data_IF_506270105942
#
_entry.id   IF_506270105942
#
_cell.length_a   1.000
_cell.length_b   1.000
_cell.length_c   1.000
_cell.angle_alpha   90.00
_cell.angle_beta   90.00
_cell.angle_gamma   90.00
#
_symmetry.space_group_name_H-M   'P 1'
#
loop_
_entity.id
_entity.type
_entity.pdbx_description
1 polymer ?
#
# COMPACT_ATOMS: atom_id res chain seq x y z
N UNK A 1 12.25 14.82 -1.89
CA UNK A 1 11.97 13.73 -2.65
C UNK A 1 12.59 14.01 -4.43
N UNK A 2 13.09 14.94 -4.50
CA UNK A 2 13.40 14.96 -6.01
C UNK A 2 14.90 14.78 -5.50
N UNK A 3 15.42 14.18 -6.62
CA UNK A 3 16.54 13.09 -7.06
C UNK A 3 16.39 11.49 -7.13
N UNK A 4 15.68 10.54 -6.29
CA UNK A 4 15.71 9.56 -6.39
C UNK A 4 14.85 9.05 -7.41
N UNK A 5 15.53 8.14 -8.85
CA UNK A 5 14.63 7.58 -9.66
C UNK A 5 13.96 6.34 -9.49
N UNK A 6 14.10 6.08 -8.02
CA UNK A 6 12.75 4.55 -8.00
C UNK A 6 12.25 5.29 -6.50
N UNK A 7 11.02 4.40 -6.81
CA UNK A 7 10.03 4.47 -5.13
C UNK A 7 9.88 3.62 -4.73
N UNK A 8 9.65 3.31 -3.43
CA UNK A 8 9.13 2.52 -2.63
C UNK A 8 7.61 2.17 -2.56
N UNK A 9 7.05 1.13 -2.86
CA UNK A 9 5.99 0.76 -3.60
C UNK A 9 5.13 -0.53 -2.62
N UNK A 10 4.16 -0.40 -1.99
CA UNK A 10 3.35 -1.47 -1.72
C UNK A 10 2.34 -1.88 -2.92
N UNK A 11 1.86 -2.73 -3.18
CA UNK A 11 1.24 -3.47 -4.06
C UNK A 11 -0.59 -3.21 -3.25
N UNK A 12 -1.74 -2.92 -3.83
CA UNK A 12 -2.88 -3.11 -3.72
C UNK A 12 -3.76 -4.35 -4.29
N UNK A 13 -4.14 -5.35 -4.07
CA UNK A 13 -4.84 -6.60 -4.83
C UNK A 13 -6.45 -6.44 -4.38
N UNK A 14 -7.44 -6.52 -5.23
CA UNK A 14 -8.77 -6.68 -5.00
C UNK A 14 -8.76 -7.77 -3.88
N UNK A 15 -9.67 -7.29 -3.53
CA UNK A 15 -10.11 -8.59 -2.26
C UNK A 15 -10.88 -9.81 -2.55
N UNK A 16 -9.83 -10.95 -2.16
CA UNK A 16 -10.38 -12.33 -2.71
C UNK A 16 -10.70 -13.17 -1.39
N UNK A 17 -11.45 -13.88 -2.17
CA UNK A 17 -11.99 -15.24 -0.56
C UNK A 17 -10.86 -15.65 0.00
N UNK A 18 -9.58 -16.24 -0.98
CA UNK A 18 -8.61 -16.79 -0.08
C UNK A 18 -7.63 -16.43 0.05
N UNK A 19 -7.52 -14.79 0.08
CA UNK A 19 -6.50 -13.42 0.19
C UNK A 19 -6.74 -13.54 1.87
N UNK A 20 -5.43 -14.04 2.83
CA UNK A 20 -5.43 -13.83 4.22
C UNK A 20 -4.77 -12.51 4.56
N UNK A 21 -6.42 -11.73 5.02
CA UNK A 21 -5.88 -10.90 5.99
C UNK A 21 -4.96 -10.73 7.17
N UNK A 22 -4.19 -10.20 7.21
CA UNK A 22 -3.64 -9.76 8.45
C UNK A 22 -3.48 -8.42 9.10
N UNK A 23 -4.70 -8.03 10.08
CA UNK A 23 -5.72 -6.80 10.02
C UNK A 23 -4.67 -5.66 10.78
N UNK A 24 -3.56 -5.55 11.18
CA UNK A 24 -2.61 -4.70 11.47
C UNK A 24 -1.91 -4.13 10.11
N UNK A 25 -1.35 -5.72 9.30
CA UNK A 25 0.09 -5.47 8.67
C UNK A 25 -1.15 -5.22 7.25
N UNK A 26 -1.83 -5.63 6.72
CA UNK A 26 -2.77 -5.43 5.46
C UNK A 26 -4.15 -4.47 5.32
N UNK A 27 -3.81 -3.62 5.69
CA UNK A 27 -5.23 -2.22 5.50
C UNK A 27 -5.87 -2.40 4.61
N UNK A 28 -7.43 -2.02 4.74
CA UNK A 28 -8.16 -2.43 3.24
C UNK A 28 -8.81 -0.82 3.17
N UNK A 29 -8.48 -1.22 1.82
CA UNK A 29 -8.96 0.28 1.04
C UNK A 29 -10.26 0.35 0.14
N UNK A 30 -11.19 0.99 -0.01
CA UNK A 30 -12.05 1.48 -0.80
C UNK A 30 -12.00 2.55 -1.94
N UNK A 31 -11.58 1.98 -3.03
CA UNK A 31 -10.97 2.77 -4.49
C UNK A 31 -12.31 2.13 -5.59
N UNK A 32 -13.00 3.41 -5.73
CA UNK A 32 -13.81 3.72 -6.87
C UNK A 32 -14.90 2.21 -6.32
N UNK A 33 -15.24 1.87 -5.59
CA UNK A 33 -16.19 1.12 -5.30
C UNK A 33 -15.74 -0.35 -5.13
N UNK A 34 -14.40 -0.59 -5.61
CA UNK A 34 -13.64 -1.96 -5.52
C UNK A 34 -12.50 -1.73 -4.01
N UNK A 35 -13.19 -3.08 -3.19
CA UNK A 35 -12.33 -3.27 -2.04
C UNK A 35 -11.02 -3.43 -2.37
N UNK A 36 -9.92 -3.15 -1.53
CA UNK A 36 -8.66 -3.44 -2.34
C UNK A 36 -7.82 -3.61 -0.75
N UNK A 37 -6.95 -4.87 -0.90
CA UNK A 37 -5.88 -5.07 0.48
C UNK A 37 -4.84 -5.00 -0.06
N UNK A 38 -3.90 -3.79 1.00
CA UNK A 38 -2.81 -3.60 1.27
C UNK A 38 -1.86 -5.03 1.39
N UNK A 39 -0.91 -5.17 0.66
CA UNK A 39 -0.10 -6.36 1.29
C UNK A 39 1.39 -5.56 1.49
N UNK A 40 1.30 -5.26 3.14
CA UNK A 40 2.34 -4.36 3.35
C UNK A 40 3.68 -5.20 3.09
N UNK A 41 3.66 -6.81 3.63
CA UNK A 41 4.86 -7.08 3.33
C UNK A 41 5.64 -7.56 2.08
N UNK A 42 5.13 -7.32 1.08
CA UNK A 42 5.06 -7.58 -0.37
C UNK A 42 5.84 -5.79 -0.90
N UNK A 43 6.11 -5.09 0.15
CA UNK A 43 7.17 -3.71 0.00
C UNK A 43 8.18 -4.45 -0.97
N UNK A 44 8.26 -2.89 -2.40
CA UNK A 44 9.19 -3.06 -3.38
C UNK A 44 9.83 -1.77 -3.67
N UNK A 45 10.79 -2.10 -4.10
CA UNK A 45 11.44 -0.25 -5.07
C UNK A 45 11.32 -1.11 -6.53
N UNK A 46 10.81 -0.04 -7.21
CA UNK A 46 9.96 0.32 -8.56
C UNK A 46 11.31 1.20 -9.34
N UNK A 47 11.37 1.26 -10.61
CA UNK A 47 11.73 2.44 -11.19
C UNK A 47 10.52 3.78 -11.01
N UNK A 48 11.06 4.89 -10.91
CA UNK A 48 9.76 5.86 -11.40
C UNK A 48 9.28 5.69 -12.34
N UNK A 49 9.90 5.59 -13.58
CA UNK A 49 9.97 5.23 -15.02
C UNK A 49 8.26 4.71 -15.15
N UNK A 50 8.09 3.29 -14.34
CA UNK A 50 7.71 2.21 -14.41
C UNK A 50 6.22 2.93 -14.34
N UNK A 51 6.11 3.55 -12.88
CA UNK A 51 4.87 4.22 -12.25
C UNK A 51 3.80 4.52 -13.44
N UNK A 52 2.26 3.75 -13.47
CA UNK A 52 1.63 4.86 -14.66
C UNK A 52 1.22 6.16 -14.34
N UNK A 53 0.19 6.99 -14.57
CA UNK A 53 -0.35 7.77 -14.20
C UNK A 53 -1.25 7.50 -12.90
N UNK A 54 -1.49 8.34 -12.06
CA UNK A 54 -1.78 8.53 -10.43
C UNK A 54 -3.12 8.47 -10.81
N UNK A 55 -4.12 7.29 -9.91
CA UNK A 55 -5.39 7.33 -10.24
C UNK A 55 -6.37 7.83 -9.36
N UNK A 56 -5.50 7.64 -8.00
CA UNK A 56 -6.23 8.06 -6.73
C UNK A 56 -5.40 8.68 -5.21
N UNK A 57 -5.59 9.19 -4.35
CA UNK A 57 -4.65 9.71 -3.22
C UNK A 57 -5.18 9.18 -2.52
N UNK A 58 -4.68 8.23 -1.34
CA UNK A 58 -4.42 7.45 0.03
C UNK A 58 -4.43 8.51 1.05
N UNK A 59 -3.68 9.56 0.54
CA UNK A 59 -2.72 10.24 1.76
C UNK A 59 -4.09 11.17 2.84
N UNK A 60 -4.97 11.64 1.88
CA UNK A 60 -5.79 12.82 2.97
C UNK A 60 -6.69 11.91 4.06
N UNK A 61 -6.88 10.68 3.79
CA UNK A 61 -8.00 9.96 4.23
C UNK A 61 -7.02 8.36 5.30
N UNK A 62 -6.44 7.93 4.82
CA UNK A 62 -5.51 6.41 5.27
C UNK A 62 -3.96 6.72 5.55
N UNK A 63 -3.58 8.15 5.90
CA UNK A 63 -1.91 8.02 6.23
C UNK A 63 -1.52 6.71 7.24
N UNK A 64 -2.53 7.22 8.35
CA UNK A 64 -2.21 6.64 9.54
C UNK A 64 -2.05 4.97 9.03
N UNK A 65 -3.16 4.52 9.08
CA UNK A 65 -3.18 3.48 8.45
C UNK A 65 -2.62 2.65 7.47
N UNK A 66 -1.49 3.52 6.62
CA UNK A 66 -0.25 3.35 5.98
C UNK A 66 0.86 2.78 6.38
N UNK A 67 1.16 4.07 7.51
CA UNK A 67 2.39 4.78 8.48
C UNK A 67 2.10 3.18 9.37
N UNK A 68 1.00 3.24 9.97
CA UNK A 68 0.95 2.01 11.22
C UNK A 68 1.00 0.46 10.10
N UNK A 69 0.61 0.45 9.39
CA UNK A 69 0.78 -1.47 8.44
C UNK A 69 2.39 -1.41 8.20
N UNK A 70 3.16 -0.15 7.97
CA UNK A 70 4.61 0.30 7.58
C UNK A 70 5.70 -0.12 8.98
N UNK A 71 5.16 0.59 10.29
CA UNK A 71 5.55 0.49 11.53
C UNK A 71 5.35 -1.01 11.86
N UNK A 72 3.96 -1.96 11.53
CA UNK A 72 4.10 -3.15 12.06
C UNK A 72 4.90 -4.06 11.18
N UNK A 73 5.22 -4.36 10.40
CA UNK A 73 6.30 -4.21 9.32
C UNK A 73 7.46 -4.32 9.47
N UNK A 74 8.18 -3.47 9.94
CA UNK A 74 9.42 -2.76 10.65
C UNK A 74 9.90 -3.55 11.60
N UNK A 75 8.99 -3.10 12.36
CA UNK A 75 9.06 -3.35 14.47
C UNK A 75 8.26 -3.63 15.16
N UNK A 76 7.47 -3.98 14.22
CA UNK A 76 6.35 -5.05 15.19
C UNK A 76 5.26 -4.34 15.98
N UNK A 77 5.22 -3.53 16.16
CA UNK A 77 4.21 -2.45 16.97
C UNK A 77 2.93 -1.87 16.27
#
# INVERSE_FOLDING_TARGET
>A
MSGLSTAAVVPLLPQQADLRILERLNPVFNIDGIVHVMLTQSIATVPRKELGPPVSSLNSQHYFEVINALDMLISGS
#
